data_IF_672476342323
#
_entry.id   IF_672476342323
#
_cell.length_a   1.000
_cell.length_b   1.000
_cell.length_c   1.000
_cell.angle_alpha   90.00
_cell.angle_beta   90.00
_cell.angle_gamma   90.00
#
_symmetry.space_group_name_H-M   'P 1'
#
loop_
_entity.id
_entity.type
_entity.pdbx_description
1 polymer ?
#
# COMPACT_ATOMS: atom_id res chain seq x y z
N UNK A 1 -3.98 -1.04 -8.55
CA UNK A 1 -5.24 -2.18 -7.99
C UNK A 1 -4.94 -2.39 -6.32
N UNK A 2 -6.75 -2.80 -5.98
CA UNK A 2 -6.76 -3.32 -5.00
C UNK A 2 -5.82 -4.73 -4.56
N UNK A 3 -5.94 -5.65 -3.45
CA UNK A 3 -4.74 -6.84 -3.35
C UNK A 3 -6.22 -7.46 -3.91
N UNK A 4 -7.62 -7.63 -3.36
CA UNK A 4 -8.64 -8.40 -4.13
C UNK A 4 -8.58 -8.03 -5.73
N UNK A 5 -8.38 -6.77 -6.09
CA UNK A 5 -9.27 -6.89 -7.42
C UNK A 5 -7.22 -7.85 -8.55
N UNK A 6 -6.29 -7.49 -7.73
CA UNK A 6 -5.07 -8.60 -8.31
C UNK A 6 -5.65 -9.94 -8.12
N UNK A 7 -5.56 -10.17 -6.99
CA UNK A 7 -6.00 -11.70 -7.25
C UNK A 7 -7.45 -12.41 -7.56
N UNK A 8 -8.25 -11.37 -8.12
CA UNK A 8 -9.03 -11.98 -9.14
C UNK A 8 -8.64 -12.24 -10.74
N UNK A 9 -7.31 -11.28 -10.70
CA UNK A 9 -6.63 -11.75 -12.33
C UNK A 9 -5.48 -12.61 -12.34
N UNK A 10 -5.65 -13.37 -10.78
CA UNK A 10 -4.46 -14.72 -10.95
C UNK A 10 -3.18 -14.22 -10.16
N UNK A 11 -2.94 -13.43 -9.39
CA UNK A 11 -2.28 -12.63 -8.69
C UNK A 11 -2.09 -13.68 -7.70
N UNK A 12 -0.81 -14.09 -6.92
CA UNK A 12 -0.11 -14.94 -6.04
C UNK A 12 0.77 -14.28 -5.72
N UNK A 13 0.77 -13.74 -4.14
CA UNK A 13 1.97 -13.04 -3.84
C UNK A 13 2.87 -13.68 -3.59
N UNK A 14 3.19 -14.76 -3.61
CA UNK A 14 4.66 -15.45 -2.99
C UNK A 14 5.46 -15.79 -4.19
N UNK A 15 4.45 -16.03 -5.58
CA UNK A 15 4.99 -15.80 -7.32
C UNK A 15 5.47 -14.86 -7.63
N UNK A 16 4.89 -13.42 -6.71
CA UNK A 16 5.56 -12.07 -7.16
C UNK A 16 5.00 -11.73 -8.86
N UNK A 17 3.86 -12.39 -9.66
CA UNK A 17 3.66 -12.70 -10.88
C UNK A 17 2.61 -11.55 -11.37
N UNK A 18 3.25 -10.23 -10.42
CA UNK A 18 1.39 -9.20 -10.24
C UNK A 18 2.05 -8.54 -11.90
N UNK A 19 2.92 -8.32 -12.35
CA UNK A 19 3.29 -7.97 -13.79
C UNK A 19 2.65 -8.84 -15.19
N UNK A 20 2.19 -10.17 -14.80
CA UNK A 20 2.38 -10.62 -15.29
C UNK A 20 0.57 -11.13 -15.71
N UNK A 21 -0.29 -10.69 -14.63
CA UNK A 21 -1.87 -10.51 -14.44
C UNK A 21 -2.33 -9.27 -14.90
N UNK A 22 -1.53 -8.51 -14.16
CA UNK A 22 -1.67 -6.93 -14.71
C UNK A 22 -0.49 -5.78 -14.67
N UNK A 23 -0.20 -6.19 -16.43
CA UNK A 23 1.01 -5.21 -17.05
C UNK A 23 0.81 -4.04 -16.57
N UNK A 24 1.65 -3.03 -15.92
CA UNK A 24 1.47 -1.62 -15.85
C UNK A 24 0.95 -1.34 -14.42
N UNK A 25 0.58 -1.92 -13.55
CA UNK A 25 -0.17 -1.98 -12.20
C UNK A 25 0.89 -1.94 -10.83
N UNK A 26 0.25 -1.68 -10.14
CA UNK A 26 1.17 -1.97 -8.43
C UNK A 26 -0.51 -1.98 -7.69
N UNK A 27 -0.08 -2.52 -6.69
CA UNK A 27 -1.16 -2.85 -5.16
C UNK A 27 -1.45 -1.46 -4.32
N UNK A 28 -2.56 -1.01 -4.50
CA UNK A 28 -2.54 0.30 -3.71
C UNK A 28 -4.12 0.20 -3.48
N UNK A 29 -4.62 1.25 -2.71
CA UNK A 29 -6.21 1.83 -2.29
C UNK A 29 -7.01 0.58 -1.46
N UNK A 30 -6.19 -0.33 -0.68
CA UNK A 30 -6.58 -0.89 0.48
C UNK A 30 -6.87 -0.09 1.86
N UNK A 31 -7.14 -0.19 2.56
CA UNK A 31 -7.79 0.20 4.27
C UNK A 31 -6.21 -0.18 4.92
N UNK A 32 -5.66 1.04 5.25
CA UNK A 32 -4.91 0.45 6.44
C UNK A 32 -5.11 1.29 7.94
N UNK A 33 -5.04 -0.05 8.51
CA UNK A 33 -5.91 0.24 9.97
C UNK A 33 -4.66 1.20 10.82
N UNK A 34 -3.94 1.28 10.88
CA UNK A 34 -3.12 2.35 12.26
C UNK A 34 -3.26 1.95 13.60
N UNK A 35 -3.14 0.32 13.37
CA UNK A 35 -3.02 -0.60 14.61
C UNK A 35 -2.52 -0.03 16.03
N UNK A 36 -1.33 0.66 15.77
CA UNK A 36 -0.45 1.12 16.51
C UNK A 36 -0.56 2.64 16.59
N UNK A 37 -1.56 2.94 16.26
CA UNK A 37 -1.27 4.56 16.27
C UNK A 37 -0.23 5.32 16.36
N UNK A 38 0.41 5.04 15.02
CA UNK A 38 2.18 5.35 14.46
C UNK A 38 1.73 6.79 14.05
N UNK A 39 0.50 7.21 13.51
CA UNK A 39 0.49 8.22 12.86
C UNK A 39 -1.03 8.89 13.08
N UNK A 40 -1.07 10.17 12.99
CA UNK A 40 -1.80 11.11 13.62
C UNK A 40 -3.66 10.28 13.81
N UNK A 41 -4.59 10.22 14.28
CA UNK A 41 -6.03 9.74 14.62
C UNK A 41 -6.61 11.15 14.82
N UNK A 42 -8.09 10.81 13.98
CA UNK A 42 -8.74 11.93 14.08
C UNK A 42 -9.83 11.20 13.73
N UNK A 43 -11.29 11.53 14.12
CA UNK A 43 -12.83 10.89 13.53
C UNK A 43 -12.98 11.33 12.73
N UNK A 44 -13.36 10.08 12.02
CA UNK A 44 -14.24 9.48 10.20
C UNK A 44 -12.68 9.87 9.67
N UNK A 45 -11.47 9.78 10.20
CA UNK A 45 -10.26 9.61 9.57
C UNK A 45 -9.94 8.28 8.88
N UNK A 46 -9.51 8.26 8.03
CA UNK A 46 -9.15 6.69 7.54
C UNK A 46 -8.44 6.88 6.06
N UNK A 47 -7.20 5.50 6.81
CA UNK A 47 -5.96 5.68 6.09
C UNK A 47 -6.05 4.37 5.24
N UNK A 48 -5.51 4.95 3.89
CA UNK A 48 -5.08 4.10 2.99
C UNK A 48 -3.53 3.89 2.69
N UNK A 49 -3.23 2.28 2.47
CA UNK A 49 -1.65 1.73 1.55
C UNK A 49 -1.47 2.08 0.06
N UNK A 50 -0.57 2.44 -0.32
CA UNK A 50 -0.49 2.06 -1.95
C UNK A 50 1.37 1.82 -1.39
N UNK A 51 1.85 0.50 -2.88
CA UNK A 51 2.93 0.27 -2.85
C UNK A 51 3.42 1.20 -3.62
N UNK A 52 4.91 1.93 -3.36
CA UNK A 52 5.42 2.62 -3.65
C UNK A 52 7.12 2.14 -4.57
N UNK A 53 7.53 2.54 -5.58
CA UNK A 53 8.69 2.13 -5.93
C UNK A 53 8.82 0.79 -6.86
N UNK A 54 7.33 0.30 -6.96
CA UNK A 54 7.41 -1.13 -7.02
C UNK A 54 7.57 -1.38 -8.75
N UNK A 55 8.51 -2.02 -9.02
CA UNK A 55 9.10 -2.76 -10.51
C UNK A 55 9.26 -3.72 -10.50
N UNK A 56 8.08 -4.44 -10.54
CA UNK A 56 7.77 -6.13 -10.89
C UNK A 56 8.40 -7.22 -9.95
N UNK A 57 7.88 -8.49 -9.73
CA UNK A 57 8.09 -9.36 -8.98
C UNK A 57 8.03 -9.01 -7.63
N UNK A 58 8.83 -9.53 -6.73
CA UNK A 58 7.83 -9.34 -5.21
C UNK A 58 7.88 -8.19 -4.92
N UNK A 59 6.75 -7.63 -4.01
CA UNK A 59 6.82 -6.42 -3.33
C UNK A 59 7.70 -6.07 -2.59
N UNK A 60 8.38 -4.50 -2.36
CA UNK A 60 9.35 -4.48 -1.34
C UNK A 60 8.82 -3.76 -0.13
N UNK A 61 9.43 -3.07 0.53
CA UNK A 61 9.15 -2.48 1.72
C UNK A 61 8.76 -1.01 1.61
N UNK A 62 8.78 -0.28 0.44
CA UNK A 62 8.19 0.89 0.42
C UNK A 62 6.72 1.25 0.45
N UNK A 63 6.14 2.12 1.14
CA UNK A 63 4.61 2.08 0.56
C UNK A 63 4.25 3.64 1.14
N UNK A 64 3.50 4.00 0.18
CA UNK A 64 2.73 5.43 0.55
C UNK A 64 1.57 5.21 1.39
N UNK A 65 1.03 5.89 2.27
CA UNK A 65 -0.14 5.90 3.60
C UNK A 65 -0.63 7.55 3.40
N UNK A 66 -1.91 7.37 2.77
CA UNK A 66 -2.71 8.57 2.21
C UNK A 66 -3.71 8.37 3.46
N UNK A 67 -4.35 9.11 3.87
CA UNK A 67 -5.62 9.37 4.30
C UNK A 67 -6.46 10.37 3.93
N UNK A 68 -8.32 10.24 3.85
CA UNK A 68 -9.38 10.42 3.07
C UNK A 68 -9.39 12.33 3.43
N UNK A 69 -9.02 12.87 4.69
CA UNK A 69 -8.67 14.12 4.52
C UNK A 69 -7.51 14.99 4.10
N UNK A 70 -6.54 14.27 3.57
CA UNK A 70 -5.70 14.77 2.42
C UNK A 70 -4.19 14.89 3.20
N UNK A 71 -3.95 14.10 4.37
CA UNK A 71 -2.45 13.81 4.68
C UNK A 71 -1.55 12.38 4.16
N UNK A 72 -0.61 12.79 3.90
CA UNK A 72 0.40 11.44 3.24
C UNK A 72 1.84 11.49 3.92
N UNK A 73 1.70 10.08 4.05
CA UNK A 73 3.11 9.82 4.40
C UNK A 73 3.38 8.87 3.76
N UNK A 74 5.28 8.73 3.83
CA UNK A 74 5.89 7.53 3.47
C UNK A 74 6.74 6.78 4.12
N UNK A 75 6.82 5.31 4.19
CA UNK A 75 7.60 4.68 4.48
C UNK A 75 8.74 3.56 3.72
N UNK A 76 9.95 3.23 4.20
CA UNK A 76 10.43 2.78 3.39
C UNK A 76 10.93 1.43 3.84
N UNK A 77 10.66 1.10 5.43
CA UNK A 77 10.69 0.16 6.26
C UNK A 77 9.94 -0.75 6.89
N UNK A 78 8.47 -0.99 5.83
CA UNK A 78 7.19 -1.80 6.06
C UNK A 78 6.43 -1.33 7.15
N UNK A 79 6.37 -0.18 7.43
CA UNK A 79 5.10 0.91 8.69
C UNK A 79 6.08 0.92 9.67
N UNK A 80 7.70 0.60 9.77
CA UNK A 80 8.06 0.79 11.44
C UNK A 80 8.19 2.24 11.70
N UNK A 81 8.45 2.61 10.65
CA UNK A 81 8.86 4.45 10.49
C UNK A 81 8.28 5.42 9.40
N UNK A 82 8.10 6.38 9.44
CA UNK A 82 7.09 7.66 8.84
C UNK A 82 7.85 8.86 8.27
N UNK A 83 7.74 9.02 7.29
CA UNK A 83 7.88 10.77 6.90
C UNK A 83 6.55 11.57 6.34
N UNK A 84 6.30 11.73 6.55
CA UNK A 84 4.95 13.14 6.19
C UNK A 84 5.37 13.74 4.93
N UNK A 85 4.77 13.99 3.99
CA UNK A 85 5.02 14.51 2.82
C UNK A 85 3.91 16.00 2.95
#
# INVERSE_FOLDING_TARGET
ITKSEAKSLGWVPSKGNLCEVAPGKAIGGDIWTNRQKSLPTKSGRKYFEADLNYNCGNRNADRVVFSNDGLVFVTFDHYRSFEEK
#
